data_IF_691371328021
#
_entry.id   IF_691371328021
#
_cell.length_a   1.000
_cell.length_b   1.000
_cell.length_c   1.000
_cell.angle_alpha   90.00
_cell.angle_beta   90.00
_cell.angle_gamma   90.00
#
_symmetry.space_group_name_H-M   'P 1'
#
loop_
_entity.id
_entity.type
_entity.pdbx_description
1 polymer ?
#
# COMPACT_ATOMS: atom_id res chain seq x y z
N UNK A 1 58.34 -2.79 28.12
CA UNK A 1 57.13 -3.83 27.36
C UNK A 1 55.81 -2.59 26.64
N UNK A 2 55.98 -2.22 25.59
CA UNK A 2 54.97 -1.48 24.97
C UNK A 2 54.12 -2.58 24.77
N UNK A 3 52.82 -1.98 25.39
CA UNK A 3 51.43 -2.75 25.31
C UNK A 3 50.86 -1.86 24.38
N UNK A 4 50.82 -2.60 22.61
CA UNK A 4 50.10 -1.95 21.83
C UNK A 4 48.40 -2.28 21.95
N UNK A 5 47.56 -1.29 22.73
CA UNK A 5 46.15 -1.11 22.51
C UNK A 5 45.77 -0.81 21.04
N UNK A 6 45.21 -1.97 20.39
CA UNK A 6 44.48 -1.92 19.24
C UNK A 6 42.89 -1.69 19.33
N UNK A 7 42.81 0.04 19.14
CA UNK A 7 41.40 0.19 19.07
C UNK A 7 40.77 -0.20 17.74
N UNK A 8 39.84 -0.89 17.79
CA UNK A 8 38.73 -1.79 16.96
C UNK A 8 37.44 -0.84 16.41
N UNK A 9 37.57 0.23 15.63
CA UNK A 9 36.92 1.24 15.36
C UNK A 9 35.42 0.17 15.23
N UNK A 10 34.54 -0.07 15.70
CA UNK A 10 33.35 -0.56 14.78
C UNK A 10 32.73 0.31 13.85
N UNK A 11 33.08 0.12 12.69
CA UNK A 11 31.91 1.04 11.57
C UNK A 11 30.49 0.69 11.66
N UNK A 12 29.50 1.34 12.85
CA UNK A 12 28.08 0.96 12.46
C UNK A 12 27.25 1.82 11.50
N UNK A 13 27.25 0.98 10.27
CA UNK A 13 26.56 1.39 9.09
C UNK A 13 25.07 1.54 9.38
N UNK A 14 24.85 2.86 9.59
CA UNK A 14 23.37 3.25 9.67
C UNK A 14 22.95 3.19 8.46
N UNK A 15 22.51 1.89 7.91
CA UNK A 15 21.14 1.53 6.98
C UNK A 15 19.93 2.21 7.01
N UNK A 16 19.95 3.56 6.26
CA UNK A 16 19.04 4.66 6.29
C UNK A 16 17.87 3.67 5.10
N UNK A 17 17.06 2.51 5.81
CA UNK A 17 16.35 2.09 5.31
C UNK A 17 15.54 3.37 4.45
N UNK A 18 15.23 3.79 3.29
CA UNK A 18 14.71 4.33 2.16
C UNK A 18 13.35 3.81 2.66
N UNK A 19 12.55 5.19 2.72
CA UNK A 19 11.02 4.90 2.85
C UNK A 19 10.30 4.17 1.22
N UNK A 20 9.46 3.44 1.41
CA UNK A 20 9.35 2.88 0.37
C UNK A 20 8.13 3.71 -0.45
N UNK A 21 8.54 3.76 -1.73
CA UNK A 21 7.73 4.52 -2.42
C UNK A 21 6.48 4.10 -3.23
N UNK A 22 5.04 4.15 -3.03
CA UNK A 22 4.10 3.40 -3.73
C UNK A 22 3.37 4.36 -4.72
N UNK A 23 2.37 3.41 -5.91
CA UNK A 23 1.58 3.97 -6.48
C UNK A 23 0.44 4.07 -5.99
N UNK A 24 -0.58 4.97 -5.62
CA UNK A 24 -2.00 5.13 -5.44
C UNK A 24 -3.04 5.39 -6.30
N UNK A 25 -3.75 4.75 -6.62
CA UNK A 25 -4.93 4.29 -7.09
C UNK A 25 -6.05 3.88 -6.78
N UNK A 26 -7.34 4.36 -6.73
CA UNK A 26 -8.26 3.79 -5.78
C UNK A 26 -9.52 4.21 -7.01
N UNK A 27 -10.47 2.78 -6.95
CA UNK A 27 -11.99 2.99 -7.44
C UNK A 27 -12.78 2.85 -6.24
N UNK A 28 -14.04 3.63 -6.59
CA UNK A 28 -14.94 3.54 -5.38
C UNK A 28 -16.40 3.06 -6.52
N UNK A 29 -17.08 2.24 -5.89
CA UNK A 29 -18.45 1.96 -6.57
C UNK A 29 -19.36 1.84 -5.50
N UNK A 30 -20.55 2.42 -5.88
CA UNK A 30 -21.82 2.36 -5.49
C UNK A 30 -22.96 1.07 -4.71
N UNK A 31 -22.65 0.85 -3.66
CA UNK A 31 -23.89 -0.62 -3.61
C UNK A 31 -25.00 -0.30 -3.85
N UNK A 32 -25.66 0.58 -3.78
CA UNK A 32 -27.23 0.43 -3.56
C UNK A 32 -27.48 0.35 -5.34
N UNK A 33 -26.61 0.86 -6.29
CA UNK A 33 -27.43 1.11 -7.35
C UNK A 33 -26.45 -0.01 -8.34
N UNK A 34 -25.61 -0.83 -7.81
CA UNK A 34 -24.62 -1.27 -8.64
C UNK A 34 -24.02 -0.60 -9.81
N UNK A 35 -24.01 0.40 -9.54
CA UNK A 35 -23.70 1.57 -11.14
C UNK A 35 -21.90 1.74 -10.35
N UNK A 36 -20.94 1.75 -11.42
CA UNK A 36 -19.77 1.64 -10.94
C UNK A 36 -19.79 2.90 -11.49
N UNK A 37 -20.11 4.24 -10.88
CA UNK A 37 -19.25 5.47 -11.03
C UNK A 37 -18.18 5.68 -10.04
N UNK A 38 -17.45 4.38 -11.07
CA UNK A 38 -15.79 4.76 -11.00
C UNK A 38 -15.54 6.19 -11.34
N UNK A 39 -15.05 6.61 -10.38
CA UNK A 39 -14.28 7.80 -9.98
C UNK A 39 -12.92 7.34 -10.12
N UNK A 40 -12.16 7.66 -10.83
CA UNK A 40 -11.14 7.40 -10.78
C UNK A 40 -10.25 8.53 -10.73
N UNK A 41 -9.67 7.56 -9.49
CA UNK A 41 -8.88 8.96 -8.39
C UNK A 41 -7.62 9.18 -9.14
N UNK A 42 -6.93 10.48 -9.02
CA UNK A 42 -6.04 10.29 -9.90
C UNK A 42 -4.65 9.51 -9.26
N UNK A 43 -4.30 8.42 -10.36
CA UNK A 43 -3.05 8.40 -9.95
C UNK A 43 -1.96 8.84 -9.34
N UNK A 44 -1.23 9.05 -8.50
CA UNK A 44 -0.31 9.44 -7.74
C UNK A 44 0.47 8.65 -7.02
N UNK A 45 1.91 9.35 -6.90
CA UNK A 45 3.22 8.52 -6.63
C UNK A 45 3.71 9.37 -4.84
N UNK A 46 3.69 8.56 -3.50
CA UNK A 46 3.93 8.76 -2.55
C UNK A 46 4.88 8.23 -1.77
N UNK A 47 5.46 8.04 -0.66
CA UNK A 47 6.49 7.97 0.36
C UNK A 47 5.37 6.90 1.52
N UNK A 48 5.49 5.92 1.60
CA UNK A 48 4.91 5.07 2.84
C UNK A 48 5.06 5.66 3.35
N UNK A 49 4.04 5.81 4.83
CA UNK A 49 4.19 6.25 6.62
C UNK A 49 5.06 5.21 7.30
N UNK A 50 5.56 5.55 8.31
CA UNK A 50 6.17 4.79 9.35
C UNK A 50 5.46 3.49 9.66
N UNK A 51 5.38 2.45 9.22
CA UNK A 51 4.89 1.17 9.23
C UNK A 51 3.97 0.62 8.13
N UNK A 52 4.19 1.59 7.39
CA UNK A 52 3.42 1.12 6.06
C UNK A 52 4.87 0.75 5.12
N UNK A 53 5.13 -0.89 5.16
CA UNK A 53 6.35 -1.25 4.37
C UNK A 53 5.85 -2.30 3.14
N UNK A 54 4.56 -1.86 2.79
CA UNK A 54 4.41 -2.65 1.41
C UNK A 54 3.54 -1.81 0.82
N UNK A 55 4.10 -1.99 -0.47
CA UNK A 55 2.98 -1.74 -2.04
C UNK A 55 2.07 -2.81 -2.11
N UNK A 56 0.37 -2.61 -2.11
CA UNK A 56 -0.67 -3.29 -2.06
C UNK A 56 -1.63 -3.28 -2.75
N UNK A 57 -2.22 -3.95 -3.27
CA UNK A 57 -3.80 -4.08 -4.14
C UNK A 57 -4.53 -4.53 -3.44
N UNK A 58 -5.47 -4.24 -3.58
CA UNK A 58 -7.08 -5.00 -2.70
C UNK A 58 -8.02 -5.06 -3.89
N UNK A 59 -8.84 -6.30 -3.96
CA UNK A 59 -10.10 -6.28 -4.53
C UNK A 59 -11.03 -5.60 -3.61
N UNK A 60 -12.30 -5.88 -4.01
CA UNK A 60 -13.29 -4.68 -3.79
C UNK A 60 -13.55 -5.58 -2.41
N UNK A 61 -13.63 -3.88 -1.58
CA UNK A 61 -13.79 -4.77 0.06
C UNK A 61 -14.83 -3.57 0.16
N UNK A 62 -15.59 -3.58 1.27
CA UNK A 62 -16.41 -2.62 1.70
C UNK A 62 -16.05 -1.83 2.67
N UNK A 63 -16.83 -0.21 2.58
CA UNK A 63 -16.52 1.22 3.92
C UNK A 63 -16.02 0.17 5.06
N UNK A 64 -16.34 -1.09 5.64
CA UNK A 64 -16.19 -1.13 7.14
C UNK A 64 -14.61 -1.82 6.84
N UNK A 65 -14.03 -2.95 6.24
CA UNK A 65 -13.34 -3.50 5.94
C UNK A 65 -12.60 -2.65 5.41
N UNK A 66 -12.83 -1.48 4.54
CA UNK A 66 -11.63 -0.57 3.87
C UNK A 66 -11.02 0.50 4.90
N UNK A 67 -12.27 0.95 5.79
CA UNK A 67 -11.48 1.98 6.98
C UNK A 67 -10.78 0.97 8.26
N UNK A 68 -11.13 -0.29 8.66
CA UNK A 68 -9.75 -1.05 8.77
C UNK A 68 -8.26 -1.11 8.81
N UNK A 69 -8.32 -0.69 7.30
CA UNK A 69 -6.47 -1.01 7.01
C UNK A 69 -5.66 0.27 7.62
N UNK A 70 -4.64 0.06 8.16
CA UNK A 70 -3.46 0.89 8.61
C UNK A 70 -2.97 1.71 6.99
N UNK A 71 -3.58 1.47 6.34
CA UNK A 71 -2.83 2.42 4.46
C UNK A 71 -3.22 3.51 4.61
N UNK A 72 -2.45 4.59 3.93
CA UNK A 72 -2.12 5.64 3.29
C UNK A 72 -3.54 6.30 2.69
N UNK A 73 -4.71 6.55 3.03
CA UNK A 73 -5.30 6.55 1.93
C UNK A 73 -5.21 8.33 1.30
N UNK A 74 -5.64 8.35 0.26
CA UNK A 74 -5.82 9.46 -0.24
C UNK A 74 -6.88 10.52 0.64
N UNK A 75 -6.76 11.86 0.84
CA UNK A 75 -7.19 12.30 2.07
C UNK A 75 -8.34 12.87 1.75
N UNK A 76 -8.97 12.69 0.05
CA UNK A 76 -10.35 12.77 -0.40
C UNK A 76 -11.24 11.60 -0.18
N UNK A 77 -10.44 10.85 0.19
CA UNK A 77 -11.33 9.60 0.45
C UNK A 77 -12.90 9.38 1.50
N UNK A 78 -12.47 10.10 2.71
CA UNK A 78 -13.08 10.09 3.67
C UNK A 78 -14.30 10.94 3.56
N UNK A 79 -14.25 11.59 2.18
CA UNK A 79 -15.72 12.41 1.62
C UNK A 79 -16.87 11.13 1.11
N UNK A 80 -16.57 10.29 0.74
CA UNK A 80 -17.07 8.77 -0.28
C UNK A 80 -17.44 8.15 0.93
N UNK A 81 -17.15 7.89 1.96
CA UNK A 81 -17.34 6.64 3.10
C UNK A 81 -18.76 5.79 2.71
N UNK A 82 -20.09 6.34 2.83
CA UNK A 82 -20.86 5.93 2.75
C UNK A 82 -21.36 4.90 1.58
N UNK A 83 -21.72 3.87 1.95
CA UNK A 83 -22.56 2.99 0.82
C UNK A 83 -21.25 2.87 -0.37
N UNK A 84 -19.95 2.86 -0.32
CA UNK A 84 -18.86 2.59 -1.55
C UNK A 84 -18.46 1.32 -1.41
N UNK A 85 -17.89 0.64 -2.02
CA UNK A 85 -16.73 -0.43 -2.29
C UNK A 85 -15.58 0.28 -3.38
N UNK A 86 -14.39 -0.53 -2.13
CA UNK A 86 -13.34 -0.33 -2.69
C UNK A 86 -12.55 -0.96 -3.42
N UNK A 87 -11.50 -0.80 -4.32
CA UNK A 87 -10.33 -1.82 -5.06
C UNK A 87 -9.16 -0.62 -5.31
N UNK A 88 -8.22 -0.94 -5.23
CA UNK A 88 -7.18 0.05 -5.86
C UNK A 88 -5.91 -0.44 -5.29
N UNK A 89 -4.47 -0.05 -5.44
CA UNK A 89 -3.49 -0.06 -4.91
C UNK A 89 -3.27 1.30 -4.00
N UNK A 90 -1.93 0.66 -3.06
CA UNK A 90 -1.52 2.21 -2.07
C UNK A 90 -0.58 1.24 -1.21
N UNK A 91 0.00 2.54 -0.27
CA UNK A 91 0.72 1.61 0.91
C UNK A 91 0.01 0.83 1.83
N UNK A 92 0.41 -0.06 2.38
CA UNK A 92 -0.33 -0.94 3.30
C UNK A 92 1.14 -1.38 4.50
N UNK A 93 0.54 -2.00 5.47
CA UNK A 93 1.47 -2.49 6.30
C UNK A 93 1.06 -4.23 6.16
N UNK A 94 2.70 -5.05 6.57
CA UNK A 94 2.35 -6.58 6.35
C UNK A 94 0.97 -7.14 7.06
N UNK A 95 0.81 -6.64 7.94
CA UNK A 95 -0.78 -7.05 8.82
C UNK A 95 -2.03 -6.32 7.78
N UNK A 96 -2.22 -5.43 7.53
CA UNK A 96 -2.93 -5.28 6.58
C UNK A 96 -3.07 -6.45 5.05
N UNK A 97 -1.98 -6.73 4.69
CA UNK A 97 -2.08 -7.47 3.35
C UNK A 97 -2.22 -9.25 4.30
N UNK A 98 -1.96 -9.35 5.33
CA UNK A 98 -2.73 -10.61 6.49
C UNK A 98 -4.05 -10.87 6.08
N UNK A 99 -4.73 -9.60 6.80
CA UNK A 99 -5.77 -8.90 6.63
C UNK A 99 -6.75 -9.23 5.73
N UNK A 100 -6.35 -8.96 4.63
CA UNK A 100 -6.82 -9.14 3.10
C UNK A 100 -6.60 -10.61 2.48
N UNK A 101 -5.72 -11.39 2.94
CA UNK A 101 -5.48 -13.12 2.89
C UNK A 101 -4.60 -12.24 1.23
N UNK A 102 -3.84 -11.57 1.59
CA UNK A 102 -2.90 -11.21 0.23
C UNK A 102 -2.07 -12.27 -0.21
N UNK A 103 -1.44 -12.76 -1.71
CA UNK A 103 -0.57 -12.92 -1.75
C UNK A 103 0.85 -12.37 -1.85
N UNK A 104 1.49 -12.77 -1.58
CA UNK A 104 3.59 -12.30 -2.03
C UNK A 104 4.01 -12.31 -2.94
N UNK A 105 4.56 -11.06 -3.68
CA UNK A 105 4.93 -11.47 -4.88
C UNK A 105 6.13 -10.38 -5.37
N UNK A 106 6.85 -10.35 -6.05
CA UNK A 106 7.76 -9.23 -6.27
C UNK A 106 7.10 -7.94 -7.20
N UNK A 107 5.85 -8.40 -7.95
CA UNK A 107 5.10 -7.58 -8.69
C UNK A 107 4.02 -7.82 -8.42
N UNK A 108 2.74 -6.74 -8.47
CA UNK A 108 1.50 -6.99 -8.30
C UNK A 108 0.70 -5.52 -9.52
N UNK A 109 1.10 -6.06 -10.13
CA UNK A 109 0.50 -4.85 -11.32
C UNK A 109 -0.12 -6.19 -11.60
N UNK A 110 -1.84 -5.83 -12.03
CA UNK A 110 -2.80 -6.68 -12.54
C UNK A 110 -3.11 -7.78 -11.71
N UNK A 111 -2.57 -7.58 -10.26
CA UNK A 111 -3.41 -8.75 -9.54
C UNK A 111 -4.32 -7.83 -8.42
N UNK A 112 -4.87 -8.89 -7.67
CA UNK A 112 -5.63 -8.39 -6.67
C UNK A 112 -5.11 -9.39 -5.33
N UNK A 113 -5.81 -8.30 -4.15
CA UNK A 113 -4.91 -9.08 -2.81
C UNK A 113 -3.71 -9.63 -2.90
N UNK A 114 -2.98 -8.61 -3.48
CA UNK A 114 -1.09 -8.82 -3.08
C UNK A 114 -0.16 -7.90 -2.90
N UNK A 115 0.79 -8.00 -1.88
CA UNK A 115 1.76 -7.36 -1.33
C UNK A 115 2.97 -7.63 -2.06
N UNK A 116 3.91 -6.54 -2.14
CA UNK A 116 5.20 -6.52 -2.63
C UNK A 116 5.93 -5.70 -1.67
N UNK A 117 7.20 -5.65 -1.79
CA UNK A 117 7.89 -5.28 -1.13
C UNK A 117 9.08 -4.07 -2.17
N UNK A 118 8.22 -3.61 -2.95
CA UNK A 118 9.86 -2.49 -3.99
C UNK A 118 8.87 -1.39 -4.21
N UNK A 119 9.51 -0.45 -4.79
CA UNK A 119 9.16 0.87 -4.90
C UNK A 119 7.98 0.57 -5.95
N UNK A 120 6.41 0.90 -5.81
CA UNK A 120 5.74 1.35 -7.28
C UNK A 120 5.48 -0.22 -8.12
N UNK A 121 5.64 -1.32 -7.11
CA UNK A 121 5.69 -2.59 -7.34
C UNK A 121 4.02 -3.15 -7.55
N UNK A 122 3.36 -2.20 -6.71
CA UNK A 122 2.07 -2.83 -7.09
C UNK A 122 1.33 -1.60 -8.29
N UNK A 123 0.25 -1.97 -9.12
CA UNK A 123 -0.85 -1.18 -9.57
C UNK A 123 -1.92 -1.95 -10.07
N UNK A 124 -2.79 -1.16 -9.40
CA UNK A 124 -4.13 -1.61 -9.89
C UNK A 124 -4.97 -1.12 -11.50
N UNK A 125 -4.96 -1.82 -12.49
CA UNK A 125 -5.19 -1.43 -13.41
C UNK A 125 -6.54 -1.51 -13.58
N UNK A 126 -7.47 -0.51 -13.75
CA UNK A 126 -8.91 -0.73 -14.11
C UNK A 126 -9.51 -1.05 -16.07
N UNK A 127 -9.66 -2.90 -15.63
CA UNK A 127 -10.00 -3.01 -17.26
C UNK A 127 -11.43 -3.06 -17.03
N UNK A 128 -11.89 -1.67 -17.57
CA UNK A 128 -13.21 -1.35 -18.34
C UNK A 128 -13.73 -2.64 -18.49
N UNK A 129 -15.04 -3.14 -18.40
CA UNK A 129 -15.55 -4.00 -19.19
C UNK A 129 -16.94 -3.51 -18.84
#
# INVERSE_FOLDING_TARGET
MLASTAILTLATSIFYAQALTCRHNVITTMKQTGAVNAVPLRVYFDECEQGLDRCGTIATVDEEAFLMLDGKWPRYLGAYAHGFSYRGAFCLSQKDCNNIQASTNATCSGKTNCCCETDNCAEFVSIEY
#
